data_IF_825495905014
#
_entry.id   IF_825495905014
#
_cell.length_a   1.000
_cell.length_b   1.000
_cell.length_c   1.000
_cell.angle_alpha   90.00
_cell.angle_beta   90.00
_cell.angle_gamma   90.00
#
_symmetry.space_group_name_H-M   'P 1'
#
loop_
_entity.id
_entity.type
_entity.pdbx_description
1 polymer ?
#
# COMPACT_ATOMS: atom_id res chain seq x y z
N UNK A 1 10.12 -17.94 -17.17
CA UNK A 1 10.34 -16.27 -16.98
C UNK A 1 9.60 -15.54 -16.06
N UNK A 2 9.80 -14.80 -14.99
CA UNK A 2 9.11 -13.81 -14.32
C UNK A 2 9.37 -12.99 -14.20
N UNK A 3 9.33 -11.51 -14.66
CA UNK A 3 10.19 -10.30 -14.39
C UNK A 3 8.87 -10.12 -13.10
N UNK A 4 10.48 -10.15 -11.94
CA UNK A 4 10.36 -9.31 -10.58
C UNK A 4 9.78 -7.80 -11.18
N UNK A 5 8.60 -7.73 -11.00
CA UNK A 5 8.68 -6.05 -11.16
C UNK A 5 9.14 -5.25 -10.11
N UNK A 6 9.67 -4.37 -9.96
CA UNK A 6 10.90 -3.53 -9.27
C UNK A 6 9.62 -2.77 -9.37
N UNK A 7 9.09 -2.65 -7.68
CA UNK A 7 8.72 -1.37 -6.90
C UNK A 7 9.12 -0.04 -6.82
N UNK A 8 8.92 0.99 -7.83
CA UNK A 8 9.16 2.60 -7.77
C UNK A 8 9.44 3.00 -6.11
N UNK A 9 10.64 3.83 -6.38
CA UNK A 9 10.35 4.42 -4.76
C UNK A 9 8.74 5.61 -4.30
N UNK A 10 8.60 4.69 -4.04
CA UNK A 10 7.31 6.22 -2.78
C UNK A 10 8.00 6.89 -2.60
N UNK A 11 7.34 8.32 -2.19
CA UNK A 11 7.83 9.71 -1.81
C UNK A 11 7.91 9.28 -0.32
N UNK A 12 8.79 9.32 0.57
CA UNK A 12 9.34 9.62 1.39
C UNK A 12 8.39 9.27 3.01
N UNK A 13 7.52 9.20 2.87
CA UNK A 13 5.97 9.02 3.93
C UNK A 13 6.42 7.44 4.72
N UNK A 14 5.81 7.45 5.31
CA UNK A 14 5.70 6.04 6.32
C UNK A 14 5.09 4.70 5.56
N UNK A 15 5.34 4.13 4.96
CA UNK A 15 4.70 2.73 4.22
C UNK A 15 4.06 1.86 5.86
N UNK A 16 2.68 1.66 5.08
CA UNK A 16 2.01 0.90 6.24
C UNK A 16 1.73 -0.23 5.78
N UNK A 17 1.51 -1.43 6.33
CA UNK A 17 0.71 -2.74 5.96
C UNK A 17 -0.87 -2.69 6.63
N UNK A 18 -1.50 -3.78 6.15
CA UNK A 18 -2.67 -4.03 6.26
C UNK A 18 -2.89 -4.99 7.49
N UNK A 19 -3.59 -5.49 8.27
CA UNK A 19 -3.52 -5.99 9.38
C UNK A 19 -4.63 -7.06 9.14
N UNK A 20 -4.13 -7.99 8.66
CA UNK A 20 -5.45 -9.72 8.39
C UNK A 20 -4.94 -10.58 8.75
N UNK A 21 -5.57 -11.56 9.63
CA UNK A 21 -5.34 -12.82 10.21
C UNK A 21 -4.10 -12.77 11.19
N UNK A 22 -3.91 -11.37 12.00
CA UNK A 22 -3.18 -11.11 12.85
C UNK A 22 -1.55 -11.12 12.23
N UNK A 23 -1.85 -10.89 11.02
CA UNK A 23 -0.40 -10.62 10.42
C UNK A 23 -0.42 -9.50 8.82
N UNK A 24 0.51 -8.98 9.60
CA UNK A 24 0.80 -7.27 8.31
C UNK A 24 1.27 -7.96 7.32
N UNK A 25 0.98 -7.36 6.41
CA UNK A 25 0.28 -7.98 4.19
C UNK A 25 -0.10 -6.63 3.37
N UNK A 26 0.75 -6.78 2.79
CA UNK A 26 0.74 -6.02 1.32
C UNK A 26 -0.86 -6.12 0.57
N UNK A 27 -1.17 -5.43 0.02
CA UNK A 27 -2.38 -6.02 -0.80
C UNK A 27 -1.81 -6.79 -1.79
N UNK A 28 -2.75 -7.93 -1.74
CA UNK A 28 -2.80 -9.02 -2.71
C UNK A 28 -2.32 -8.42 -5.17
N UNK A 29 -3.09 -7.43 -4.75
CA UNK A 29 -2.93 -6.63 -6.00
C UNK A 29 -1.48 -6.21 -6.12
N UNK A 30 -0.71 -5.52 -4.69
CA UNK A 30 0.33 -4.88 -4.84
C UNK A 30 0.08 -3.09 -5.53
N UNK A 31 -0.80 -2.89 -5.31
CA UNK A 31 -1.29 -1.47 -5.67
C UNK A 31 -1.39 -0.67 -4.24
N UNK A 32 -1.03 0.92 -4.29
CA UNK A 32 -1.14 1.34 -3.42
C UNK A 32 -2.11 2.67 -3.20
N UNK A 33 -2.19 3.52 -2.24
CA UNK A 33 -2.93 4.49 -2.15
C UNK A 33 -2.26 5.70 -1.60
N UNK A 34 -2.06 6.91 -2.17
CA UNK A 34 -1.06 8.05 -1.58
C UNK A 34 -2.35 8.96 -0.51
N UNK A 35 -1.78 8.66 1.21
CA UNK A 35 -2.29 9.66 1.89
C UNK A 35 -1.83 11.51 1.52
N UNK A 36 -2.73 12.08 1.85
CA UNK A 36 -2.67 13.71 1.64
C UNK A 36 -3.10 14.28 2.70
N UNK A 37 -2.48 14.86 3.33
CA UNK A 37 -2.74 16.05 4.30
C UNK A 37 -3.80 17.14 3.80
N UNK A 38 -4.94 17.01 4.37
CA UNK A 38 -5.94 18.42 3.88
C UNK A 38 -5.33 19.94 3.81
N UNK A 39 -4.88 19.67 4.87
CA UNK A 39 -3.93 21.11 5.63
C UNK A 39 -3.35 21.98 4.12
N UNK A 40 -2.34 20.83 3.45
CA UNK A 40 -1.72 21.76 2.26
C UNK A 40 -1.70 20.61 1.01
N UNK A 41 -1.96 19.64 1.15
CA UNK A 41 -2.23 18.61 -0.26
C UNK A 41 -0.73 17.78 -0.33
N UNK A 42 -0.35 17.96 1.15
CA UNK A 42 1.08 17.22 0.66
C UNK A 42 0.86 15.79 0.92
N UNK A 43 1.52 14.68 0.54
CA UNK A 43 1.64 13.77 0.72
C UNK A 43 2.42 13.05 1.74
N UNK A 44 1.51 12.38 2.52
CA UNK A 44 2.33 11.96 3.99
C UNK A 44 2.55 10.12 4.37
N UNK A 45 1.39 9.44 3.54
CA UNK A 45 2.13 7.93 3.74
C UNK A 45 1.64 7.58 2.40
N UNK A 46 2.18 6.21 2.16
CA UNK A 46 1.51 5.08 1.34
C UNK A 46 0.62 4.27 1.62
N UNK A 47 -0.04 3.58 1.46
CA UNK A 47 -0.80 2.51 2.38
C UNK A 47 -0.98 1.60 0.65
N UNK A 48 -1.37 -0.14 1.09
CA UNK A 48 -1.86 -0.81 0.11
C UNK A 48 -3.14 -0.60 -0.04
N UNK A 49 -3.98 -0.72 -1.31
CA UNK A 49 -5.29 -0.96 -1.62
C UNK A 49 -5.70 -1.62 -1.56
N UNK A 50 -6.42 -2.33 -0.74
CA UNK A 50 -7.46 -3.27 -0.26
C UNK A 50 -8.29 -3.37 -1.30
N UNK A 51 -8.66 -4.92 -1.85
CA UNK A 51 -8.99 -5.56 -3.21
C UNK A 51 -10.27 -6.35 -2.27
N UNK A 52 -11.31 -6.71 -3.34
CA UNK A 52 -11.65 -8.21 -2.48
C UNK A 52 -11.03 -9.48 -2.58
N UNK A 53 -9.78 -9.95 -2.99
CA UNK A 53 -8.67 -10.80 -2.56
C UNK A 53 -8.15 -10.63 -1.72
N UNK A 54 -7.84 -9.34 -0.31
CA UNK A 54 -7.43 -8.84 0.50
C UNK A 54 -9.14 -8.86 1.23
N UNK A 55 -9.98 -8.81 0.86
CA UNK A 55 -11.26 -9.29 2.47
C UNK A 55 -11.67 -10.87 2.41
N UNK A 56 -11.17 -11.64 1.24
CA UNK A 56 -11.68 -12.93 1.53
C UNK A 56 -10.33 -13.93 2.09
N UNK A 57 -9.61 -12.81 2.87
CA UNK A 57 -8.31 -13.85 3.53
C UNK A 57 -8.69 -13.69 4.59
#
# INVERSE_FOLDING_TARGET
MAVAMSKAPSASGKRTQMLIDGSWADSASGKEISVESPGNRQIIASIPRGNAEDVDR
#
